data_IF_609558324620
#
_entry.id   IF_609558324620
#
_cell.length_a   1.000
_cell.length_b   1.000
_cell.length_c   1.000
_cell.angle_alpha   90.00
_cell.angle_beta   90.00
_cell.angle_gamma   90.00
#
_symmetry.space_group_name_H-M   'P 1'
#
loop_
_entity.id
_entity.type
_entity.pdbx_description
1 polymer ?
#
# COMPACT_ATOMS: atom_id res chain seq x y z
N UNK A 1 6.35 0.67 19.26
CA UNK A 1 6.42 1.73 18.99
C UNK A 1 6.54 1.96 17.55
N UNK A 2 6.28 3.17 16.92
CA UNK A 2 6.71 3.08 15.03
C UNK A 2 7.98 3.19 15.28
N UNK A 3 8.90 2.96 14.19
CA UNK A 3 10.11 3.23 13.20
C UNK A 3 9.80 4.79 13.08
N UNK A 4 11.44 5.01 13.38
CA UNK A 4 11.57 6.62 12.93
C UNK A 4 11.02 7.61 11.81
N UNK A 5 11.37 6.68 10.54
CA UNK A 5 10.82 7.05 9.21
C UNK A 5 9.79 6.69 9.10
N UNK A 6 9.04 6.05 9.25
CA UNK A 6 7.83 5.36 9.12
C UNK A 6 6.94 6.59 9.75
N UNK A 7 7.71 7.00 10.62
CA UNK A 7 6.67 8.09 11.83
C UNK A 7 6.88 9.28 11.34
N UNK A 8 8.02 9.50 11.02
CA UNK A 8 7.85 10.96 9.78
C UNK A 8 7.14 10.88 8.60
N UNK A 9 6.89 10.08 8.17
CA UNK A 9 6.28 10.04 6.42
C UNK A 9 4.97 9.76 7.15
N UNK A 10 4.23 9.26 7.78
CA UNK A 10 3.26 8.94 8.45
C UNK A 10 2.56 10.87 8.71
N UNK A 11 3.23 11.43 9.26
CA UNK A 11 3.14 12.86 10.03
C UNK A 11 2.78 13.20 8.33
N UNK A 12 3.44 13.10 7.11
CA UNK A 12 2.94 13.84 5.79
C UNK A 12 2.16 13.27 4.94
N UNK A 13 1.43 12.07 5.31
CA UNK A 13 0.39 11.62 4.43
C UNK A 13 -0.69 12.33 4.28
N UNK A 14 -0.90 13.57 4.70
CA UNK A 14 -2.10 14.41 4.81
C UNK A 14 -3.34 13.96 5.73
N UNK A 15 -4.48 14.02 5.71
CA UNK A 15 -5.53 13.48 7.09
C UNK A 15 -5.94 12.64 6.94
N UNK A 16 -5.89 11.51 7.68
CA UNK A 16 -6.40 10.11 8.26
C UNK A 16 -7.38 10.10 8.66
N UNK A 17 -8.34 9.45 8.36
CA UNK A 17 -9.79 9.45 8.77
C UNK A 17 -9.79 7.48 9.31
N UNK A 18 -9.94 7.00 10.58
CA UNK A 18 -10.22 6.19 10.62
C UNK A 18 -11.54 5.33 10.48
N UNK A 19 -11.53 4.20 10.31
CA UNK A 19 -12.95 3.67 9.61
C UNK A 19 -13.30 2.57 10.08
N UNK A 20 -12.23 1.54 10.79
CA UNK A 20 -12.45 0.33 11.61
C UNK A 20 -10.89 0.11 12.36
N UNK A 21 -11.13 -0.37 13.63
CA UNK A 21 -9.80 -0.46 14.37
C UNK A 21 -9.60 -2.36 14.10
N UNK A 22 -8.32 -2.32 14.43
CA UNK A 22 -8.08 -3.67 14.49
C UNK A 22 -8.56 -4.82 16.03
N UNK A 23 -8.73 -6.27 15.40
CA UNK A 23 -8.89 -6.91 16.71
C UNK A 23 -7.96 -7.43 16.94
N UNK A 24 -7.52 -7.67 18.44
CA UNK A 24 -6.45 -8.57 19.12
C UNK A 24 -5.56 -9.26 17.56
N UNK A 25 -6.17 -10.31 17.12
CA UNK A 25 -6.04 -11.18 16.13
C UNK A 25 -5.25 -10.86 15.25
N UNK A 26 -5.69 -9.72 14.68
CA UNK A 26 -5.39 -8.65 13.45
C UNK A 26 -3.98 -7.91 13.90
N UNK A 27 -3.94 -7.60 15.09
CA UNK A 27 -2.68 -6.92 15.94
C UNK A 27 -1.62 -7.66 15.90
N UNK A 28 -2.03 -9.02 16.48
CA UNK A 28 -0.71 -10.20 16.47
C UNK A 28 -0.54 -10.37 15.05
N UNK A 29 -1.27 -10.55 13.97
CA UNK A 29 -0.94 -11.16 13.13
C UNK A 29 0.28 -9.93 12.01
N UNK A 30 -0.54 -8.80 12.48
CA UNK A 30 0.39 -7.65 11.41
C UNK A 30 1.62 -8.06 12.08
N UNK A 31 2.05 -7.97 13.39
CA UNK A 31 3.35 -8.45 14.19
C UNK A 31 4.16 -9.34 13.77
N UNK A 32 3.27 -10.28 13.47
CA UNK A 32 3.86 -11.92 12.97
C UNK A 32 4.48 -11.55 11.26
N UNK A 33 3.84 -10.94 10.53
CA UNK A 33 3.87 -11.28 9.59
C UNK A 33 4.23 -10.43 8.23
N UNK A 34 3.73 -8.43 8.72
CA UNK A 34 4.45 -7.55 8.49
C UNK A 34 5.49 -7.19 8.90
N UNK A 35 5.58 -6.31 10.20
CA UNK A 35 6.36 -6.04 11.32
C UNK A 35 5.31 -5.28 12.55
N UNK A 36 6.41 -5.26 13.43
CA UNK A 36 6.13 -4.49 14.68
C UNK A 36 5.94 -3.33 14.15
N UNK A 37 6.27 -2.44 13.98
CA UNK A 37 6.00 -1.32 12.97
C UNK A 37 4.84 -1.30 12.26
N UNK A 38 4.04 -1.96 11.63
CA UNK A 38 2.53 -2.16 11.01
C UNK A 38 1.65 -2.17 11.97
N UNK A 39 1.92 -3.51 13.05
CA UNK A 39 0.69 -3.71 14.60
C UNK A 39 0.93 -2.53 15.21
N UNK A 40 1.81 -1.12 15.51
CA UNK A 40 1.52 0.03 16.03
C UNK A 40 0.79 0.78 15.71
N UNK A 41 0.73 0.32 14.35
CA UNK A 41 0.46 1.86 13.06
C UNK A 41 -1.10 1.33 12.94
N UNK A 42 -1.35 0.22 12.75
CA UNK A 42 -3.10 -0.48 12.55
C UNK A 42 -3.90 0.06 13.87
N UNK A 43 -2.99 -0.40 15.14
CA UNK A 43 -3.51 -0.34 16.61
C UNK A 43 -3.43 1.17 17.00
N UNK A 44 -3.27 1.72 16.63
CA UNK A 44 -3.22 3.16 17.09
C UNK A 44 -4.40 4.29 16.02
N UNK A 45 -3.83 3.93 14.86
CA UNK A 45 -4.32 4.76 13.72
C UNK A 45 -5.67 4.10 13.37
N UNK A 46 -5.83 2.49 13.30
CA UNK A 46 -7.02 1.68 12.70
C UNK A 46 -6.76 1.31 11.22
N UNK A 47 -7.04 1.15 10.66
CA UNK A 47 -7.61 1.13 9.53
C UNK A 47 -8.89 2.12 8.91
N UNK A 48 -8.14 2.63 7.50
CA UNK A 48 -9.10 3.65 7.16
C UNK A 48 -8.79 4.91 6.01
N UNK A 49 -9.37 5.74 5.42
CA UNK A 49 -9.10 6.66 4.18
C UNK A 49 -7.88 7.73 4.58
N UNK A 50 -7.20 8.16 3.73
CA UNK A 50 -6.36 9.38 3.63
C UNK A 50 -6.75 10.22 2.63
N UNK A 51 -6.30 11.51 2.81
CA UNK A 51 -7.35 12.57 1.69
C UNK A 51 -8.40 12.27 1.13
N UNK A 52 -9.20 11.67 2.27
CA UNK A 52 -10.24 11.79 1.73
C UNK A 52 -11.01 10.42 0.95
N UNK A 53 -10.05 9.38 1.25
CA UNK A 53 -10.02 8.19 -0.05
C UNK A 53 -9.41 8.05 -1.17
N UNK A 54 -8.22 9.33 -1.36
CA UNK A 54 -6.93 9.03 -2.49
C UNK A 54 -6.63 7.79 -2.08
N UNK A 55 -6.69 7.41 -0.84
CA UNK A 55 -5.79 6.00 -0.76
C UNK A 55 -6.05 5.54 0.50
N UNK A 56 -6.26 4.20 0.73
CA UNK A 56 -6.83 3.32 2.13
C UNK A 56 -5.87 1.95 2.40
N UNK A 57 -5.61 2.30 3.96
CA UNK A 57 -4.92 1.19 4.63
C UNK A 57 -6.62 -0.22 5.11
N UNK A 58 -6.44 -0.93 5.10
CA UNK A 58 -7.47 -2.05 5.14
C UNK A 58 -6.86 -3.48 5.55
N UNK A 59 -7.77 -3.91 6.68
CA UNK A 59 -7.59 -5.35 6.90
C UNK A 59 -7.07 -6.45 6.17
N UNK A 60 -5.64 -7.30 6.00
CA UNK A 60 -4.58 -8.04 5.65
C UNK A 60 -5.36 -8.98 5.29
N UNK A 61 -6.48 -9.46 5.95
CA UNK A 61 -7.68 -10.53 5.35
C UNK A 61 -8.72 -10.09 4.16
N UNK A 62 -9.21 -8.74 4.25
CA UNK A 62 -10.24 -8.34 3.55
C UNK A 62 -10.35 -9.11 2.23
N UNK A 63 -9.22 -8.98 1.36
CA UNK A 63 -9.36 -8.85 0.03
C UNK A 63 -8.01 -10.19 -0.19
N UNK A 64 -8.06 -11.32 1.16
CA UNK A 64 -7.67 -12.36 0.62
C UNK A 64 -7.45 -13.52 -0.90
N UNK A 65 -8.91 -13.31 -1.21
CA UNK A 65 -9.53 -13.37 -2.63
C UNK A 65 -8.89 -12.93 -3.70
N UNK A 66 -8.88 -11.75 -3.83
CA UNK A 66 -8.19 -10.97 -4.87
C UNK A 66 -6.74 -11.17 -4.65
N UNK A 67 -5.64 -11.11 -3.87
CA UNK A 67 -4.53 -11.68 -3.38
C UNK A 67 -4.20 -13.20 -4.50
N UNK A 68 -5.05 -14.08 -4.25
CA UNK A 68 -5.30 -15.24 -5.00
C UNK A 68 -5.25 -14.78 -6.54
N UNK A 69 -6.24 -13.95 -7.00
CA UNK A 69 -6.48 -14.00 -8.45
C UNK A 69 -5.48 -13.32 -8.83
N UNK A 70 -4.54 -12.32 -8.41
CA UNK A 70 -3.19 -11.57 -8.48
C UNK A 70 -2.07 -12.87 -8.39
N UNK A 71 -1.64 -13.52 -7.74
CA UNK A 71 -0.57 -14.03 -7.55
C UNK A 71 -0.64 -15.66 -7.14
N UNK A 72 -1.56 -16.14 -7.54
CA UNK A 72 -1.73 -17.70 -7.30
C UNK A 72 -1.31 -19.02 -8.41
N UNK A 73 -1.07 -18.19 -9.22
CA UNK A 73 -0.26 -18.90 -10.53
C UNK A 73 1.16 -18.01 -10.58
N UNK A 74 1.53 -17.12 -10.15
CA UNK A 74 3.13 -16.85 -10.02
C UNK A 74 4.18 -17.51 -9.31
N UNK A 75 5.21 -17.81 -10.16
CA UNK A 75 6.34 -18.71 -9.63
C UNK A 75 7.08 -17.96 -8.42
N UNK A 76 7.51 -16.50 -8.15
CA UNK A 76 7.65 -15.69 -7.84
C UNK A 76 7.27 -15.14 -6.24
N UNK A 77 5.90 -14.60 -6.63
CA UNK A 77 4.95 -14.66 -5.60
C UNK A 77 3.53 -15.58 -5.16
N UNK A 78 3.46 -15.09 -3.85
CA UNK A 78 2.38 -16.50 -3.55
C UNK A 78 1.25 -15.50 -2.74
N UNK A 79 0.19 -15.94 -3.22
CA UNK A 79 -1.43 -15.33 -2.20
C UNK A 79 -1.54 -15.97 -0.73
N UNK A 80 -0.56 -16.84 -0.18
CA UNK A 80 -0.34 -17.24 1.02
C UNK A 80 0.54 -16.54 2.13
N UNK A 81 1.70 -16.25 1.19
CA UNK A 81 2.29 -15.29 2.07
C UNK A 81 2.07 -13.53 1.82
N UNK A 82 1.34 -13.01 0.46
CA UNK A 82 1.21 -11.87 -0.16
C UNK A 82 -0.23 -11.47 0.93
N UNK A 83 -0.42 -10.29 1.20
CA UNK A 83 -1.54 -9.34 2.23
C UNK A 83 -1.72 -8.41 1.04
N UNK A 84 -2.78 -7.50 0.93
CA UNK A 84 -3.34 -6.44 0.46
C UNK A 84 -2.88 -5.49 1.79
N UNK A 85 -2.75 -4.78 1.82
CA UNK A 85 -2.61 -3.55 2.69
C UNK A 85 -3.25 -2.75 2.78
N UNK A 86 -3.19 -1.86 1.32
CA UNK A 86 -3.95 -0.49 1.12
C UNK A 86 -3.99 -0.65 -0.61
N UNK A 87 -5.00 0.16 -0.78
CA UNK A 87 -4.99 0.72 -1.96
C UNK A 87 -5.79 2.01 -2.64
N UNK A 88 -5.25 2.66 -3.40
CA UNK A 88 -5.57 4.10 -4.14
C UNK A 88 -7.26 4.26 -4.40
N UNK A 89 -7.79 4.87 -4.61
CA UNK A 89 -9.30 5.38 -5.10
C UNK A 89 -10.01 4.96 -6.55
N UNK A 90 -8.47 4.21 -7.09
CA UNK A 90 -9.00 3.74 -8.46
C UNK A 90 -8.33 2.49 -8.58
N UNK A 91 -7.58 1.78 -7.86
CA UNK A 91 -6.75 0.44 -8.03
C UNK A 91 -5.67 0.69 -8.99
N UNK A 92 -5.02 1.37 -9.35
CA UNK A 92 -3.73 1.95 -10.08
C UNK A 92 -2.61 1.45 -9.03
N UNK A 93 -3.15 1.76 -7.66
CA UNK A 93 -1.53 1.66 -6.53
C UNK A 93 -2.47 1.19 -5.60
N UNK A 94 -2.07 -0.51 -5.55
CA UNK A 94 -2.46 -1.51 -4.68
C UNK A 94 -1.19 -1.92 -4.01
N UNK A 95 -0.95 -1.79 -2.76
CA UNK A 95 -0.09 -2.29 -2.06
C UNK A 95 0.13 -3.72 -0.99
N UNK A 96 0.50 -5.16 -1.75
CA UNK A 96 0.49 -6.14 -1.18
C UNK A 96 1.88 -6.04 -0.17
N UNK A 97 1.97 -6.73 0.79
CA UNK A 97 3.37 -6.96 1.52
C UNK A 97 3.45 -8.68 1.36
N UNK A 98 4.16 -8.90 0.78
CA UNK A 98 4.97 -10.82 1.02
C UNK A 98 6.00 -11.09 2.18
N UNK A 99 5.30 -11.57 2.76
CA UNK A 99 6.46 -12.24 4.03
C UNK A 99 8.27 -12.21 3.29
N UNK A 100 8.25 -12.83 2.19
CA UNK A 100 9.57 -12.92 1.11
C UNK A 100 10.01 -11.64 0.59
N UNK A 101 9.36 -10.97 -0.19
CA UNK A 101 9.82 -9.65 -1.16
C UNK A 101 9.41 -8.48 -0.57
N UNK A 102 8.35 -8.20 0.81
CA UNK A 102 8.06 -7.20 1.34
C UNK A 102 7.41 -6.08 0.37
N UNK A 103 6.97 -4.84 0.03
CA UNK A 103 6.43 -4.38 -0.44
C UNK A 103 6.55 -4.87 -2.04
N UNK A 104 5.48 -4.87 -2.33
CA UNK A 104 4.67 -5.32 -3.78
C UNK A 104 3.73 -4.08 -4.33
N UNK A 105 3.98 -3.35 -5.06
CA UNK A 105 2.83 -2.77 -5.76
C UNK A 105 1.89 -3.50 -6.84
N UNK A 106 0.72 -3.59 -7.08
CA UNK A 106 -0.43 -3.66 -7.89
C UNK A 106 -0.99 -2.35 -8.69
N UNK A 107 -0.98 -2.41 -10.18
CA UNK A 107 -1.67 -1.81 -10.76
C UNK A 107 -2.87 -2.46 -11.81
N UNK A 108 -4.11 -2.33 -11.03
CA UNK A 108 -5.29 -3.80 -11.50
C UNK A 108 -6.11 -3.06 -13.11
N UNK A 109 -5.41 -1.77 -13.37
CA UNK A 109 -5.95 -1.01 -14.28
C UNK A 109 -5.23 -1.43 -15.67
N UNK A 110 -3.48 -1.34 -15.58
CA UNK A 110 -2.61 -1.70 -16.47
C UNK A 110 -2.37 -3.35 -16.25
N UNK A 111 -2.98 -3.75 -15.36
CA UNK A 111 -1.87 -5.00 -15.42
C UNK A 111 -0.79 -5.30 -15.11
N UNK A 112 -0.34 -4.31 -14.34
CA UNK A 112 1.41 -4.83 -14.10
C UNK A 112 0.96 -5.01 -12.60
N UNK A 113 2.34 -5.96 -11.96
CA UNK A 113 3.33 -6.08 -10.70
C UNK A 113 4.54 -5.62 -11.03
N UNK A 114 5.03 -4.93 -9.59
CA UNK A 114 6.45 -4.53 -9.06
C UNK A 114 6.75 -4.65 -7.96
N UNK A 115 7.84 -4.99 -8.03
CA UNK A 115 8.53 -5.57 -6.91
C UNK A 115 9.94 -5.08 -7.05
N UNK A 116 10.42 -4.35 -6.53
CA UNK A 116 11.76 -3.86 -6.03
C UNK A 116 12.98 -5.02 -5.52
N UNK A 117 12.82 -5.90 -4.94
CA UNK A 117 13.14 -6.80 -4.49
C UNK A 117 13.92 -8.20 -5.35
N UNK A 118 13.00 -8.17 -6.21
CA UNK A 118 13.54 -9.00 -7.82
C UNK A 118 13.95 -7.94 -8.78
N UNK A 119 13.76 -6.91 -8.82
CA UNK A 119 14.46 -6.11 -9.96
C UNK A 119 16.11 -6.64 -9.89
N UNK A 120 16.82 -7.02 -10.33
CA UNK A 120 18.52 -7.19 -10.36
C UNK A 120 19.02 -5.53 -10.81
N UNK A 121 19.71 -5.49 -9.79
CA UNK A 121 20.41 -4.16 -9.39
C UNK A 121 21.51 -3.77 -10.91
N UNK A 122 21.03 -3.37 -11.70
CA UNK A 122 21.70 -3.00 -12.86
C UNK A 122 21.99 -0.99 -12.51
N UNK A 123 23.01 -1.14 -11.87
CA UNK A 123 23.64 0.00 -11.11
C UNK A 123 24.95 0.25 -12.49
N UNK A 124 24.47 1.37 -13.51
CA UNK A 124 25.12 2.09 -14.59
C UNK A 124 26.27 3.13 -13.98
N UNK A 125 25.92 3.25 -12.77
CA UNK A 125 26.80 4.21 -11.89
C UNK A 125 27.61 3.87 -10.61
N UNK A 126 28.93 4.66 -10.63
CA UNK A 126 28.95 4.36 -8.90
C UNK A 126 28.35 5.15 -7.66
N UNK A 127 27.73 4.25 -7.32
CA UNK A 127 26.80 4.02 -5.85
C UNK A 127 27.71 4.87 -4.74
N UNK A 128 27.44 6.42 -4.52
CA UNK A 128 27.92 7.30 -3.16
C UNK A 128 27.57 5.98 -1.69
N UNK A 129 28.61 5.85 -1.66
CA UNK A 129 29.17 4.56 -0.35
C UNK A 129 27.87 5.45 0.64
N UNK A 130 27.17 4.67 1.23
CA UNK A 130 25.87 4.91 2.55
C UNK A 130 27.05 5.36 3.30
N UNK A 131 27.07 6.83 4.08
CA UNK A 131 27.56 7.20 5.32
C UNK A 131 26.97 6.45 6.35
N UNK A 132 25.91 5.31 6.39
CA UNK A 132 25.60 4.82 7.34
C UNK A 132 25.02 3.81 6.52
N UNK A 133 25.23 2.70 6.83
CA UNK A 133 24.35 1.29 6.63
C UNK A 133 22.77 1.24 7.00
N UNK A 134 22.00 1.47 6.46
CA UNK A 134 20.89 0.84 7.69
C UNK A 134 20.18 -0.52 7.57
N UNK A 135 20.31 -1.44 8.18
CA UNK A 135 19.27 -2.77 7.64
C UNK A 135 18.24 -2.58 7.20
N UNK A 136 18.43 -3.14 5.65
CA UNK A 136 17.13 -3.60 5.15
C UNK A 136 16.31 -4.55 5.40
N UNK A 137 15.39 -4.50 6.95
CA UNK A 137 14.68 -5.44 7.44
C UNK A 137 13.58 -5.30 7.50
N UNK A 138 11.84 -5.85 7.94
CA UNK A 138 10.75 -6.08 7.80
C UNK A 138 10.02 -4.64 8.31
N UNK A 139 10.65 -4.06 9.56
CA UNK A 139 10.84 -2.92 10.29
C UNK A 139 11.03 -1.90 9.31
N UNK A 140 12.32 -1.49 8.81
CA UNK A 140 12.88 -0.35 8.14
C UNK A 140 11.92 -0.23 6.43
N UNK A 141 11.31 -1.22 6.12
CA UNK A 141 10.75 -1.74 4.55
C UNK A 141 9.29 -1.18 4.61
N UNK A 142 8.63 -1.66 6.07
CA UNK A 142 7.28 -1.55 6.53
C UNK A 142 7.00 0.29 5.57
N UNK A 143 7.93 1.03 5.98
CA UNK A 143 7.36 2.93 5.32
C UNK A 143 6.88 2.25 4.25
N UNK A 144 7.14 1.58 2.84
CA UNK A 144 7.41 1.46 1.86
C UNK A 144 5.17 1.54 1.50
N UNK A 145 4.82 1.03 2.33
CA UNK A 145 3.30 0.65 2.49
C UNK A 145 2.70 2.50 2.38
N UNK A 146 3.10 3.30 3.32
CA UNK A 146 2.86 4.51 2.90
C UNK A 146 2.63 5.39 1.64
N UNK A 147 1.68 5.91 1.38
CA UNK A 147 1.43 6.33 0.00
C UNK A 147 2.41 7.34 -0.17
N UNK A 148 3.21 7.82 -1.37
CA UNK A 148 4.26 8.42 -1.63
C UNK A 148 4.37 9.98 -1.84
N UNK A 149 3.52 9.92 -2.37
CA UNK A 149 3.48 11.90 -3.16
C UNK A 149 1.99 12.31 -3.08
N UNK A 150 1.56 12.74 -3.77
CA UNK A 150 0.32 13.82 -3.38
C UNK A 150 -0.39 13.63 -4.85
N UNK A 151 0.12 12.59 -5.45
CA UNK A 151 -0.54 12.01 -6.75
C UNK A 151 -0.87 10.65 -6.67
N UNK A 152 -0.85 10.15 -5.33
CA UNK A 152 -1.15 8.45 -5.05
C UNK A 152 -2.83 8.99 -5.07
N UNK A 153 -3.69 8.19 -5.62
CA UNK A 153 -4.96 7.99 -6.00
C UNK A 153 -5.42 8.99 -7.02
N UNK A 154 -4.64 9.53 -7.94
CA UNK A 154 -5.15 10.24 -8.87
C UNK A 154 -5.33 9.60 -9.96
N UNK A 155 -5.94 9.59 -11.48
CA UNK A 155 -6.16 8.99 -12.27
C UNK A 155 -6.03 9.85 -13.43
N UNK A 156 -5.56 9.75 -14.37
CA UNK A 156 -5.94 11.28 -15.74
C UNK A 156 -6.72 10.41 -17.23
N UNK A 157 -7.92 10.72 -17.37
CA UNK A 157 -8.18 10.33 -18.87
C UNK A 157 -7.50 10.24 -20.24
N UNK A 158 -8.19 10.12 -20.92
CA UNK A 158 -7.00 9.61 -22.40
C UNK A 158 -6.61 11.13 -23.09
N UNK A 159 -7.41 12.38 -21.84
CA UNK A 159 -7.15 13.76 -22.25
C UNK A 159 -5.92 14.52 -21.32
N UNK A 160 -5.40 13.49 -20.41
CA UNK A 160 -4.68 14.04 -19.35
C UNK A 160 -5.40 14.72 -18.21
N UNK A 161 -6.85 15.24 -17.76
CA UNK A 161 -7.15 15.89 -16.95
C UNK A 161 -7.04 14.78 -15.62
N UNK A 162 -7.24 14.94 -14.98
CA UNK A 162 -7.36 15.16 -13.30
C UNK A 162 -9.00 14.57 -13.00
N UNK A 163 -8.94 12.81 -12.98
CA UNK A 163 -10.31 12.31 -12.50
C UNK A 163 -10.67 12.25 -10.99
N UNK A 164 -9.72 12.58 -9.87
CA UNK A 164 -10.35 12.38 -8.74
C UNK A 164 -11.33 13.38 -8.37
N UNK A 165 -10.98 14.74 -8.45
CA UNK A 165 -12.44 15.39 -8.41
C UNK A 165 -13.36 15.33 -9.16
N UNK A 166 -13.38 15.01 -10.42
CA UNK A 166 -14.28 15.08 -11.46
C UNK A 166 -14.92 13.82 -10.87
N UNK A 167 -14.52 12.81 -10.40
CA UNK A 167 -15.55 11.42 -9.74
C UNK A 167 -16.32 11.64 -8.43
N UNK A 168 -15.52 12.41 -7.47
CA UNK A 168 -16.23 13.08 -6.18
C UNK A 168 -17.57 13.74 -6.64
N UNK A 169 -17.23 14.63 -7.53
CA UNK A 169 -18.25 15.61 -7.85
C UNK A 169 -19.44 14.29 -8.58
N UNK A 170 -19.45 13.89 -9.18
CA UNK A 170 -19.90 12.64 -10.19
C UNK A 170 -20.54 11.82 -9.26
N UNK A 171 -20.05 11.06 -8.54
CA UNK A 171 -20.08 9.59 -7.97
C UNK A 171 -20.04 9.68 -6.73
N UNK A 172 -19.89 11.00 -5.71
CA UNK A 172 -19.60 10.75 -4.17
C UNK A 172 -18.16 10.88 -3.48
N UNK A 173 -17.96 10.77 -2.48
CA UNK A 173 -16.51 10.22 -1.97
C UNK A 173 -16.77 9.37 -1.34
N UNK A 174 -15.64 8.46 -1.74
CA UNK A 174 -15.58 6.97 -1.04
C UNK A 174 -16.00 7.00 0.08
N UNK A 175 -16.83 5.35 0.28
CA UNK A 175 -16.59 4.71 1.40
C UNK A 175 -15.67 4.23 1.89
N UNK A 176 -15.40 3.67 3.29
CA UNK A 176 -13.95 2.30 3.28
C UNK A 176 -14.42 1.09 2.62
N UNK A 177 -13.67 0.76 1.86
CA UNK A 177 -13.64 -0.40 1.05
C UNK A 177 -13.70 0.21 -0.38
N UNK A 178 -14.59 0.93 -0.95
CA UNK A 178 -14.90 1.40 -2.50
C UNK A 178 -13.29 1.65 -3.16
N UNK A 179 -14.15 1.89 -4.48
CA UNK A 179 -12.88 2.53 -5.33
C UNK A 179 -13.52 2.40 -6.44
N UNK A 180 -12.92 4.14 -7.20
CA UNK A 180 -14.01 4.36 -8.71
C UNK A 180 -13.47 3.54 -9.48
N UNK A 181 -13.90 2.56 -10.06
CA UNK A 181 -14.11 1.39 -11.02
C UNK A 181 -14.04 2.08 -12.59
N UNK A 182 -13.84 1.17 -13.35
CA UNK A 182 -14.15 1.90 -14.60
C UNK A 182 -15.25 0.65 -15.09
N UNK A 183 -16.68 1.17 -15.27
CA UNK A 183 -17.53 0.56 -16.43
C UNK A 183 -16.93 0.08 -17.72
N UNK A 184 -16.70 -1.42 -18.41
CA UNK A 184 -16.32 -0.95 -19.72
C UNK A 184 -18.01 -0.09 -20.64
#
# INVERSE_FOLDING_TARGET
MLERNFEKRLNRIGDYTPAQFPSQGQVAEGCERVSNTYAEFIKTRGYGLVRGGRYQFCPADQYRSLAALIFKADTDFSHTDARILGFDAFGMELIAWSERHNSITVNLLKYQIECFDLAAPVLNYPMPTPKKTVPLNRETRTRTILPTDEDTGECWDWQENRMYEAAVRKLGQLEFGEVYGFVP
#
